data_IF_231537619441
#
_entry.id   IF_231537619441
#
_cell.length_a   1.000
_cell.length_b   1.000
_cell.length_c   1.000
_cell.angle_alpha   90.00
_cell.angle_beta   90.00
_cell.angle_gamma   90.00
#
_symmetry.space_group_name_H-M   'P 1'
#
loop_
_entity.id
_entity.type
_entity.pdbx_description
1 polymer ?
#
# COMPACT_ATOMS: atom_id res chain seq x y z
N UNK A 1 3.28 -21.20 6.46
CA UNK A 1 2.57 -19.94 6.98
C UNK A 1 3.43 -19.19 8.05
N UNK A 2 3.84 -17.78 7.86
CA UNK A 2 4.84 -17.04 8.58
C UNK A 2 4.06 -15.73 8.74
N UNK A 3 4.34 -14.46 9.61
CA UNK A 3 4.23 -13.50 9.58
C UNK A 3 5.81 -12.67 9.99
N UNK A 4 6.28 -11.44 9.29
CA UNK A 4 7.35 -11.18 8.95
C UNK A 4 7.05 -9.39 9.66
N UNK A 5 7.16 -9.02 10.17
CA UNK A 5 6.81 -7.56 11.09
C UNK A 5 8.32 -6.42 10.89
N UNK A 6 8.39 -5.71 9.84
CA UNK A 6 9.64 -5.14 9.51
C UNK A 6 9.73 -2.93 10.00
N UNK A 7 10.17 -2.96 11.00
CA UNK A 7 10.14 -1.52 11.17
C UNK A 7 11.31 -0.79 10.89
N UNK A 8 10.46 0.15 9.81
CA UNK A 8 11.68 0.84 8.82
C UNK A 8 11.84 2.58 9.88
N UNK A 9 13.09 2.87 10.49
CA UNK A 9 13.04 4.04 10.79
C UNK A 9 13.78 4.79 10.13
N UNK A 10 13.50 6.11 10.27
CA UNK A 10 14.26 7.25 9.38
C UNK A 10 15.71 7.39 10.26
N UNK A 11 16.80 7.69 9.43
CA UNK A 11 17.51 8.03 9.95
C UNK A 11 17.90 9.41 10.36
N UNK A 12 18.28 9.47 11.64
CA UNK A 12 18.45 10.74 12.54
C UNK A 12 20.09 11.57 12.89
N UNK A 13 20.94 10.67 11.64
CA UNK A 13 22.19 10.60 12.12
C UNK A 13 22.79 12.24 12.27
N UNK A 14 22.30 12.79 11.24
CA UNK A 14 23.04 14.29 10.89
C UNK A 14 21.92 15.63 11.00
N UNK A 15 22.41 16.59 11.40
CA UNK A 15 21.64 18.01 11.08
C UNK A 15 20.53 18.26 10.30
N UNK A 16 21.58 18.03 8.93
CA UNK A 16 20.60 18.71 7.63
C UNK A 16 19.78 17.86 7.78
N UNK A 17 19.87 16.49 7.97
CA UNK A 17 18.58 14.78 8.04
C UNK A 17 17.60 16.06 8.91
N UNK A 18 18.16 16.41 10.15
CA UNK A 18 16.75 17.13 11.10
C UNK A 18 15.87 17.83 10.60
N UNK A 19 16.85 19.11 10.05
CA UNK A 19 16.32 20.22 9.43
C UNK A 19 15.33 19.49 8.20
N UNK A 20 15.76 18.99 7.48
CA UNK A 20 14.78 18.42 6.25
C UNK A 20 13.57 17.65 6.83
N UNK A 21 13.44 17.44 7.91
CA UNK A 21 12.69 16.78 8.27
C UNK A 21 11.37 17.85 9.39
N UNK A 22 12.11 19.39 9.04
CA UNK A 22 11.16 20.45 9.70
C UNK A 22 10.16 21.09 8.98
N UNK A 23 10.40 20.38 7.64
CA UNK A 23 10.23 21.04 6.05
C UNK A 23 9.09 19.60 5.63
N UNK A 24 9.73 18.32 6.01
CA UNK A 24 9.04 17.36 5.37
C UNK A 24 9.26 16.63 6.29
N UNK A 25 8.01 16.62 7.44
CA UNK A 25 7.16 15.53 8.75
C UNK A 25 7.76 14.03 7.96
N UNK A 26 8.52 13.33 8.39
CA UNK A 26 8.52 12.10 7.44
C UNK A 26 8.52 10.94 8.98
N UNK A 27 7.71 9.86 9.63
CA UNK A 27 7.13 9.17 10.22
C UNK A 27 8.38 7.78 10.16
N UNK A 28 8.18 7.10 10.73
CA UNK A 28 8.60 5.81 10.78
C UNK A 28 7.83 4.95 10.43
N UNK A 29 7.95 3.95 9.74
CA UNK A 29 7.32 2.96 8.65
C UNK A 29 7.31 1.45 9.51
N UNK A 30 5.94 0.72 9.93
CA UNK A 30 5.45 -0.24 10.08
C UNK A 30 5.13 -1.30 8.92
N UNK A 31 5.66 -2.29 8.62
CA UNK A 31 5.78 -3.12 7.49
C UNK A 31 5.42 -4.70 7.90
N UNK A 32 3.97 -4.94 7.63
CA UNK A 32 4.22 -5.89 8.44
C UNK A 32 3.81 -7.08 6.87
N UNK A 33 4.26 -8.03 6.57
CA UNK A 33 4.06 -9.06 5.82
C UNK A 33 3.51 -10.73 6.39
N UNK A 34 2.39 -11.13 5.72
CA UNK A 34 2.32 -12.46 5.90
C UNK A 34 1.89 -13.08 5.12
N UNK A 35 2.58 -14.37 5.00
CA UNK A 35 3.04 -15.07 3.91
C UNK A 35 1.71 -16.42 4.18
N UNK A 36 0.75 -16.11 3.39
CA UNK A 36 -0.51 -17.24 3.27
C UNK A 36 0.17 -18.21 1.96
N UNK A 37 -0.19 -19.23 2.66
CA UNK A 37 -0.05 -20.71 1.74
C UNK A 37 -0.52 -21.30 0.36
N UNK A 38 -2.15 -20.86 0.71
CA UNK A 38 -3.31 -20.67 -0.19
C UNK A 38 -4.30 -19.57 -0.30
N UNK A 39 -3.54 -18.67 -1.97
CA UNK A 39 -4.74 -17.65 -2.02
C UNK A 39 -5.29 -17.89 -3.16
N UNK A 40 -6.51 -17.47 -3.46
CA UNK A 40 -7.38 -17.16 -4.71
C UNK A 40 -5.94 -16.22 -5.18
N UNK A 41 -5.85 -16.41 -6.60
CA UNK A 41 -5.12 -15.30 -8.15
C UNK A 41 -5.57 -14.50 -7.81
N UNK A 42 -4.62 -13.34 -7.52
CA UNK A 42 -5.48 -12.22 -7.92
C UNK A 42 -3.94 -11.36 -7.15
N UNK A 43 -3.96 -9.71 -7.62
CA UNK A 43 -3.01 -8.96 -7.46
C UNK A 43 -4.33 -7.55 -6.83
N UNK A 44 -3.91 -6.91 -5.94
CA UNK A 44 -5.21 -6.01 -5.23
C UNK A 44 -3.59 -5.37 -4.49
N UNK A 45 -3.39 -4.24 -4.82
CA UNK A 45 -3.07 -2.39 -4.04
C UNK A 45 -4.10 -1.77 -3.52
N UNK A 46 -4.48 -1.54 -2.55
CA UNK A 46 -4.92 -0.26 -1.92
C UNK A 46 -3.68 0.45 -1.23
N UNK A 47 -3.54 2.09 -1.92
CA UNK A 47 -2.23 3.34 -1.29
C UNK A 47 -2.61 4.54 -1.29
N UNK A 48 -1.97 5.17 -0.89
CA UNK A 48 -2.19 6.27 -1.25
C UNK A 48 -1.77 7.07 -2.53
N UNK A 49 -2.38 8.05 -3.09
CA UNK A 49 -1.99 8.69 -4.30
C UNK A 49 -0.26 8.61 -4.58
N UNK A 50 0.17 9.02 -3.07
CA UNK A 50 2.03 9.04 -3.52
C UNK A 50 2.68 7.83 -3.88
N UNK A 51 2.13 6.87 -2.78
CA UNK A 51 2.35 5.70 -2.47
C UNK A 51 2.21 4.53 -3.59
N UNK A 52 1.16 4.51 -4.22
CA UNK A 52 0.50 4.17 -5.66
C UNK A 52 1.76 4.26 -6.38
N UNK A 53 1.73 5.70 -6.98
CA UNK A 53 3.15 5.82 -7.90
C UNK A 53 4.46 5.02 -7.75
N UNK A 54 4.84 5.06 -6.52
CA UNK A 54 5.70 4.22 -5.95
C UNK A 54 6.08 3.10 -6.27
N UNK A 55 4.81 2.65 -5.73
CA UNK A 55 4.88 0.73 -5.77
C UNK A 55 4.67 0.52 -7.14
N UNK A 56 4.13 0.87 -8.38
CA UNK A 56 3.82 0.85 -9.46
C UNK A 56 4.96 0.81 -10.53
N UNK A 57 5.91 1.87 -9.48
CA UNK A 57 7.35 1.66 -10.39
C UNK A 57 7.78 0.16 -9.90
N UNK A 58 8.37 0.47 -8.34
CA UNK A 58 8.90 -0.78 -7.50
C UNK A 58 8.53 -1.92 -7.55
N UNK A 59 7.38 -1.99 -7.95
CA UNK A 59 7.02 -3.94 -7.74
C UNK A 59 6.62 -4.11 -8.88
N UNK A 60 6.63 -5.22 -9.46
CA UNK A 60 6.68 -5.82 -10.52
C UNK A 60 5.15 -6.19 -10.61
N UNK A 61 4.40 -7.15 -9.68
CA UNK A 61 3.49 -7.51 -10.17
C UNK A 61 2.40 -6.72 -9.80
N UNK A 62 2.28 -5.36 -9.41
CA UNK A 62 1.57 -4.29 -9.61
C UNK A 62 1.64 -3.74 -10.92
N UNK A 63 2.52 -3.40 -11.64
CA UNK A 63 2.97 -2.98 -13.18
C UNK A 63 2.48 -3.49 -14.06
N UNK A 64 2.28 -4.64 -13.82
CA UNK A 64 2.36 -6.24 -14.57
C UNK A 64 0.88 -6.22 -14.80
N UNK A 65 0.15 -6.60 -13.62
CA UNK A 65 -1.05 -6.72 -13.09
C UNK A 65 -2.03 -6.08 -13.29
N UNK A 66 -1.92 -4.59 -12.44
CA UNK A 66 -2.74 -3.95 -12.30
C UNK A 66 -2.87 -2.31 -13.57
N UNK A 67 -2.87 -2.36 -14.01
CA UNK A 67 -2.59 -1.34 -15.33
C UNK A 67 -3.28 0.02 -15.06
N UNK A 68 -4.94 -0.18 -14.75
CA UNK A 68 -5.40 0.78 -14.07
C UNK A 68 -5.20 1.31 -12.34
N UNK A 69 -5.90 2.86 -12.47
CA UNK A 69 -5.76 3.34 -10.78
C UNK A 69 -7.38 3.73 -10.86
N UNK A 70 -8.02 3.10 -10.59
CA UNK A 70 -9.35 3.37 -9.64
C UNK A 70 -9.59 4.57 -9.15
N UNK A 71 -10.58 5.78 -8.36
CA UNK A 71 -10.86 6.05 -7.64
C UNK A 71 -11.77 5.21 -6.87
N UNK A 72 -11.60 5.79 -5.40
CA UNK A 72 -12.25 4.70 -4.33
C UNK A 72 -13.60 5.39 -3.53
N UNK A 73 -13.94 6.51 -4.21
CA UNK A 73 -15.08 7.45 -4.31
C UNK A 73 -16.71 5.94 -3.93
N UNK A 74 -16.93 5.42 -4.79
CA UNK A 74 -17.56 4.17 -4.75
C UNK A 74 -17.85 3.78 -3.71
N UNK A 75 -16.64 3.42 -3.05
CA UNK A 75 -16.76 2.52 -1.46
C UNK A 75 -17.08 3.93 -0.40
N UNK A 76 -17.01 5.16 -0.47
CA UNK A 76 -17.01 5.88 0.67
C UNK A 76 -15.93 6.25 1.61
N UNK A 77 -14.25 5.87 0.46
CA UNK A 77 -13.21 6.47 1.06
C UNK A 77 -12.79 7.46 0.69
N UNK A 78 -11.65 7.90 1.68
CA UNK A 78 -11.12 9.35 1.48
C UNK A 78 -10.72 9.29 -0.07
N UNK A 79 -10.70 10.31 -0.88
CA UNK A 79 -10.27 10.59 -1.92
C UNK A 79 -8.47 10.78 -2.20
N UNK A 80 -7.46 10.43 -0.74
CA UNK A 80 -6.59 10.35 -0.86
C UNK A 80 -6.14 9.02 -1.28
N UNK A 81 -7.19 7.54 -1.37
CA UNK A 81 -6.20 6.90 -1.52
C UNK A 81 -6.54 6.29 -3.44
N UNK A 82 -6.13 5.44 -3.49
CA UNK A 82 -6.32 4.69 -4.96
C UNK A 82 -6.14 3.64 -4.91
N UNK A 83 -7.28 2.68 -5.73
CA UNK A 83 -7.15 1.09 -5.93
C UNK A 83 -6.19 0.72 -7.40
N UNK A 84 -5.49 -0.68 -7.09
CA UNK A 84 -5.37 -0.71 -8.31
C UNK A 84 -5.58 -2.32 -7.84
N UNK A 85 -6.08 -2.81 -9.23
CA UNK A 85 -6.61 -4.20 -8.45
C UNK A 85 -6.75 -4.71 -10.41
N UNK A 86 -6.24 -6.23 -10.03
CA UNK A 86 -6.58 -7.05 -11.60
C UNK A 86 -8.29 -7.28 -11.97
N UNK A 87 -8.73 -7.81 -10.72
CA UNK A 87 -10.20 -8.02 -10.76
C UNK A 87 -10.72 -6.72 -9.79
N UNK A 88 -12.13 -6.17 -10.76
CA UNK A 88 -12.76 -5.14 -10.14
C UNK A 88 -13.55 -6.03 -8.69
N UNK A 89 -13.58 -7.22 -9.03
CA UNK A 89 -14.73 -7.61 -8.23
C UNK A 89 -13.64 -7.80 -6.84
N UNK A 90 -12.62 -8.18 -6.48
CA UNK A 90 -11.88 -8.49 -5.35
C UNK A 90 -11.89 -7.01 -4.51
N UNK A 91 -11.71 -5.94 -5.33
CA UNK A 91 -11.56 -4.14 -4.94
C UNK A 91 -13.16 -4.40 -4.61
N UNK A 92 -13.98 -4.85 -4.81
CA UNK A 92 -15.52 -5.17 -4.37
C UNK A 92 -15.61 -5.97 -3.15
N UNK A 93 -14.89 -7.04 -3.02
CA UNK A 93 -14.86 -7.68 -2.10
C UNK A 93 -14.33 -7.41 -0.83
N UNK A 94 -12.82 -6.51 -0.91
CA UNK A 94 -12.13 -6.19 0.14
C UNK A 94 -12.68 -4.87 0.44
N UNK A 95 -13.31 -4.26 0.10
CA UNK A 95 -13.91 -2.54 0.00
C UNK A 95 -15.41 -2.58 0.39
N UNK A 96 -15.85 -3.44 0.32
CA UNK A 96 -17.46 -3.28 0.06
C UNK A 96 -17.90 -3.59 1.59
N UNK A 97 -16.87 -4.30 2.56
CA UNK A 97 -17.16 -4.37 4.03
C UNK A 97 -17.42 -2.53 4.48
N UNK A 98 -18.28 -2.26 4.99
CA UNK A 98 -18.50 -0.71 5.53
C UNK A 98 -17.53 -0.64 6.91
N UNK A 99 -17.32 -1.54 7.56
CA UNK A 99 -16.17 -2.00 8.51
C UNK A 99 -14.86 -1.24 8.51
N UNK A 100 -14.62 -2.15 7.01
CA UNK A 100 -13.19 -1.77 6.84
C UNK A 100 -12.98 0.09 6.29
N UNK A 101 -14.18 0.40 5.72
CA UNK A 101 -14.46 1.70 5.16
C UNK A 101 -14.03 2.28 6.45
N UNK A 102 -15.23 2.29 7.15
CA UNK A 102 -15.15 3.17 8.32
C UNK A 102 -13.55 3.44 9.49
N UNK A 103 -13.23 2.08 9.12
CA UNK A 103 -11.63 2.14 10.37
C UNK A 103 -11.00 2.95 9.42
N UNK A 104 -10.53 2.85 8.02
CA UNK A 104 -9.57 3.42 7.06
C UNK A 104 -9.87 4.95 7.02
N UNK A 105 -11.35 5.74 7.09
CA UNK A 105 -12.07 6.90 7.44
C UNK A 105 -11.51 7.31 8.48
N UNK A 106 -11.68 6.42 9.31
CA UNK A 106 -11.14 6.99 11.29
C UNK A 106 -9.46 7.32 11.07
N UNK A 107 -8.85 6.71 10.55
CA UNK A 107 -7.31 6.70 10.56
C UNK A 107 -6.61 7.03 9.72
N UNK A 108 -7.23 7.88 8.67
CA UNK A 108 -6.29 7.99 7.29
C UNK A 108 -5.25 8.04 7.15
N UNK A 109 -4.42 8.83 8.51
CA UNK A 109 -2.75 9.34 8.06
C UNK A 109 -2.10 7.54 8.42
N UNK A 110 -2.10 6.76 9.37
CA UNK A 110 -2.01 5.70 10.07
C UNK A 110 -1.52 4.60 8.66
N UNK A 111 -2.99 4.40 7.92
CA UNK A 111 -2.54 3.33 6.47
C UNK A 111 -1.95 4.38 5.10
N UNK A 112 -0.63 3.72 5.09
CA UNK A 112 0.51 3.91 3.33
C UNK A 112 -0.02 3.00 2.43
N UNK A 113 -0.62 1.90 2.42
CA UNK A 113 -1.09 0.84 1.47
C UNK A 113 -1.14 -0.41 2.41
N UNK A 114 -1.98 -1.29 1.35
CA UNK A 114 -2.71 -2.41 1.24
C UNK A 114 -2.21 -3.29 0.24
N UNK A 115 -1.77 -4.29 0.18
CA UNK A 115 -1.32 -4.85 -0.98
C UNK A 115 -1.59 -6.54 -0.43
N UNK A 116 -2.11 -7.12 -1.32
CA UNK A 116 -2.28 -8.68 -1.67
C UNK A 116 -1.73 -8.85 -3.12
N UNK A 117 -1.08 -9.95 -3.23
CA UNK A 117 -0.54 -10.48 -4.56
C UNK A 117 0.07 -11.96 -4.16
N UNK A 118 -0.15 -12.76 -5.08
CA UNK A 118 0.11 -14.01 -5.41
C UNK A 118 1.17 -14.29 -6.07
N UNK A 119 1.63 -13.77 -7.10
CA UNK A 119 2.50 -13.11 -7.67
C UNK A 119 3.73 -12.71 -7.62
N UNK A 120 3.91 -12.26 -6.22
CA UNK A 120 4.76 -11.12 -5.52
C UNK A 120 6.52 -12.00 -5.83
N UNK A 121 7.02 -10.87 -6.56
CA UNK A 121 8.10 -11.28 -7.31
C UNK A 121 9.29 -10.81 -6.73
N UNK A 122 9.36 -9.59 -5.52
CA UNK A 122 9.96 -9.13 -4.81
C UNK A 122 10.04 -7.36 -5.26
N UNK A 123 10.62 -6.28 -5.26
CA UNK A 123 11.11 -5.16 -5.49
C UNK A 123 11.57 -5.08 -6.89
N UNK A 124 11.66 -4.51 -8.02
CA UNK A 124 12.46 -4.24 -9.25
C UNK A 124 13.52 -4.06 -8.81
N UNK A 125 15.21 -4.77 -9.11
CA UNK A 125 16.52 -4.83 -9.09
C UNK A 125 16.39 -3.36 -10.10
N UNK A 126 17.15 -2.04 -9.28
CA UNK A 126 17.80 -0.96 -10.28
C UNK A 126 18.41 -1.86 -10.83
N UNK A 127 18.39 -1.49 -12.20
CA UNK A 127 19.73 -1.73 -13.39
C UNK A 127 20.84 -0.94 -13.09
#
# INVERSE_FOLDING_TARGET
>A
EGMLVELKFIKRQDMIGIISQLIRPSCDQLIVKVTMDEIDTFVFCMATKKTAQKLSKDMTDISSFCPEKKSVDKYGLSTNFVVMSELGEVASAVLGDPKICAIINKFPGLLDYLHFSDQYSGPKQPE
#
